data_IF_923783761613
#
_entry.id   IF_923783761613
#
_cell.length_a   1.000
_cell.length_b   1.000
_cell.length_c   1.000
_cell.angle_alpha   90.00
_cell.angle_beta   90.00
_cell.angle_gamma   90.00
#
_symmetry.space_group_name_H-M   'P 1'
#
loop_
_entity.id
_entity.type
_entity.pdbx_description
1 polymer ?
#
# COMPACT_ATOMS: atom_id res chain seq x y z
N UNK A 1 -9.86 1.07 -11.90
CA UNK A 1 -10.69 0.47 -10.02
C UNK A 1 -10.35 1.48 -9.12
N UNK A 2 -11.30 2.34 -8.73
CA UNK A 2 -11.24 3.44 -7.64
C UNK A 2 -11.76 3.21 -6.20
N UNK A 3 -10.96 3.10 -5.22
CA UNK A 3 -11.68 3.08 -3.74
C UNK A 3 -12.23 4.67 -3.27
N UNK A 4 -13.52 4.49 -3.50
CA UNK A 4 -14.49 4.97 -2.71
C UNK A 4 -14.40 4.86 -1.27
N UNK A 5 -15.26 6.09 -0.09
CA UNK A 5 -15.44 5.98 0.37
C UNK A 5 -15.24 7.14 1.56
N UNK A 6 -16.34 7.25 2.91
CA UNK A 6 -16.33 8.38 3.65
C UNK A 6 -14.42 8.78 4.25
N UNK A 7 -14.71 10.00 4.11
CA UNK A 7 -12.71 10.12 5.63
C UNK A 7 -13.20 9.19 6.56
N UNK A 8 -12.18 8.81 6.77
CA UNK A 8 -11.71 8.08 8.27
C UNK A 8 -12.10 6.34 7.85
N UNK A 9 -13.14 6.08 6.62
CA UNK A 9 -13.09 4.21 6.69
C UNK A 9 -11.45 3.97 6.32
N UNK A 10 -10.73 4.10 6.56
CA UNK A 10 -9.28 3.41 6.06
C UNK A 10 -8.31 3.58 4.82
N UNK A 11 -9.13 3.81 3.83
CA UNK A 11 -8.73 4.00 2.43
C UNK A 11 -7.16 4.14 2.41
N UNK A 12 -6.77 5.49 3.25
CA UNK A 12 -5.46 5.71 3.00
C UNK A 12 -4.94 4.80 3.59
N UNK A 13 -5.14 4.14 4.70
CA UNK A 13 -4.48 3.09 5.74
C UNK A 13 -3.97 1.82 4.79
N UNK A 14 -5.36 1.21 3.95
CA UNK A 14 -5.09 0.27 2.84
C UNK A 14 -3.89 0.53 1.53
N UNK A 15 -4.26 2.17 1.26
CA UNK A 15 -2.87 1.90 -0.13
C UNK A 15 -2.07 2.16 0.92
N UNK A 16 -1.52 2.43 1.95
CA UNK A 16 -0.04 2.68 2.70
C UNK A 16 0.25 0.97 2.83
N UNK A 17 -0.59 0.37 3.38
CA UNK A 17 -0.31 -0.98 3.19
C UNK A 17 0.35 -1.95 1.75
N UNK A 18 -0.63 -1.28 0.63
CA UNK A 18 -0.17 -2.14 -0.80
C UNK A 18 1.26 -1.35 -0.88
N UNK A 19 1.89 -0.19 -0.79
CA UNK A 19 2.78 0.25 -0.88
C UNK A 19 3.99 0.11 -0.14
N UNK A 20 3.43 -0.94 0.73
CA UNK A 20 4.75 -1.55 1.68
C UNK A 20 5.19 -0.03 2.33
N UNK A 21 4.28 0.59 2.71
CA UNK A 21 4.73 1.86 4.15
C UNK A 21 3.94 1.47 5.62
N UNK A 22 3.02 0.67 5.43
CA UNK A 22 2.59 0.45 6.34
C UNK A 22 2.22 -1.31 6.72
N UNK A 23 2.56 -2.15 7.79
CA UNK A 23 2.21 -3.28 7.96
C UNK A 23 0.90 -3.80 8.40
N UNK A 24 0.24 -4.34 7.41
CA UNK A 24 -1.08 -5.09 7.64
C UNK A 24 -1.74 -5.87 9.60
N UNK A 25 -2.37 -5.51 10.29
CA UNK A 25 -2.15 -5.77 11.43
C UNK A 25 -2.77 -7.11 11.16
N UNK A 26 -3.35 -7.65 10.38
CA UNK A 26 -4.05 -8.98 10.07
C UNK A 26 -3.94 -9.16 8.26
N UNK A 27 -3.95 -10.83 7.91
CA UNK A 27 -3.51 -11.10 6.53
C UNK A 27 -2.78 -10.71 5.88
N UNK A 28 -2.55 -11.07 4.60
CA UNK A 28 -1.32 -10.98 3.49
C UNK A 28 -1.72 -10.14 2.47
N UNK A 29 -0.95 -9.81 2.10
CA UNK A 29 -1.01 -8.49 0.87
C UNK A 29 0.10 -9.11 -0.28
N UNK A 30 -0.51 -9.46 -1.49
CA UNK A 30 1.02 -9.68 -2.48
C UNK A 30 0.63 -9.27 -3.90
N UNK A 31 1.83 -8.53 -4.33
CA UNK A 31 1.92 -7.82 -5.09
C UNK A 31 3.01 -7.88 -6.61
N UNK A 32 2.58 -8.32 -7.72
CA UNK A 32 3.22 -9.16 -8.58
C UNK A 32 4.07 -10.59 -7.65
N UNK A 33 2.64 -11.04 -7.41
CA UNK A 33 3.20 -12.63 -6.33
C UNK A 33 3.64 -12.20 -5.21
N UNK A 34 4.37 -11.31 -4.77
CA UNK A 34 5.53 -11.11 -3.54
C UNK A 34 4.90 -10.27 -2.32
N UNK A 35 5.40 -10.17 -1.50
CA UNK A 35 5.08 -9.29 -0.19
C UNK A 35 6.00 -8.39 -0.28
N UNK A 36 5.17 -6.83 0.00
CA UNK A 36 5.60 -5.92 -0.30
C UNK A 36 6.10 -5.47 1.30
N UNK A 37 7.61 -4.92 1.14
CA UNK A 37 8.34 -4.47 1.94
C UNK A 37 9.36 -5.64 2.01
N UNK A 38 9.32 -6.77 1.57
CA UNK A 38 10.63 -8.05 1.43
C UNK A 38 11.54 -7.60 0.55
N UNK A 39 12.74 -8.20 0.66
CA UNK A 39 13.91 -8.00 -0.29
C UNK A 39 14.03 -7.79 -2.02
N UNK A 40 12.96 -8.77 -2.33
CA UNK A 40 12.47 -9.13 -3.88
C UNK A 40 11.48 -8.83 -4.15
N UNK A 41 10.91 -7.64 -3.16
CA UNK A 41 9.46 -6.97 -4.06
C UNK A 41 9.82 -5.82 -4.88
N UNK A 42 9.47 -4.92 -5.48
CA UNK A 42 9.62 -3.87 -5.66
C UNK A 42 9.30 -3.02 -5.44
N UNK A 43 8.80 -3.08 -3.87
CA UNK A 43 7.19 -2.04 -3.20
C UNK A 43 7.86 -2.32 -1.78
N UNK A 44 7.80 -0.95 -1.43
CA UNK A 44 8.00 0.48 -1.99
C UNK A 44 9.85 0.63 -2.67
N UNK A 45 8.55 1.05 -4.03
CA UNK A 45 9.72 1.03 -5.17
C UNK A 45 9.24 1.60 -6.26
N UNK A 46 10.31 1.32 -7.68
CA UNK A 46 9.83 1.80 -8.88
C UNK A 46 8.14 0.69 -9.84
N UNK A 47 8.10 -0.43 -9.08
CA UNK A 47 6.72 -1.23 -9.45
C UNK A 47 5.60 -0.93 -8.96
N UNK A 48 5.06 0.05 -7.90
CA UNK A 48 4.18 1.42 -8.05
C UNK A 48 4.48 2.65 -7.31
N UNK A 49 3.50 3.08 -8.38
CA UNK A 49 3.58 4.72 -8.49
C UNK A 49 2.62 5.21 -6.94
N UNK A 50 3.14 5.44 -6.49
CA UNK A 50 2.49 6.16 -4.99
C UNK A 50 2.47 7.16 -4.84
N UNK A 51 1.44 8.71 -4.83
CA UNK A 51 1.25 9.61 -4.74
C UNK A 51 0.31 9.94 -3.06
N UNK A 52 0.93 10.35 -2.35
CA UNK A 52 0.47 10.73 -0.57
C UNK A 52 -0.17 11.48 -1.09
N UNK A 53 -1.63 11.39 -0.33
CA UNK A 53 -2.36 12.66 0.42
C UNK A 53 -1.69 13.87 0.58
N UNK A 54 -0.64 13.55 1.32
CA UNK A 54 -0.11 15.07 1.89
C UNK A 54 1.44 14.65 1.44
N UNK A 55 1.99 15.78 1.30
CA UNK A 55 3.23 15.60 0.95
C UNK A 55 4.26 16.83 1.95
N UNK A 56 4.77 16.53 2.51
CA UNK A 56 5.61 17.01 3.92
C UNK A 56 7.69 17.66 2.84
#
# INVERSE_FOLDING_TARGET
>A
YGLLGPSGCGKTTLLRCIVGRHKPSSGTIKIFGKTPGQGDCTVPGPGVGFMPQVTY
#
